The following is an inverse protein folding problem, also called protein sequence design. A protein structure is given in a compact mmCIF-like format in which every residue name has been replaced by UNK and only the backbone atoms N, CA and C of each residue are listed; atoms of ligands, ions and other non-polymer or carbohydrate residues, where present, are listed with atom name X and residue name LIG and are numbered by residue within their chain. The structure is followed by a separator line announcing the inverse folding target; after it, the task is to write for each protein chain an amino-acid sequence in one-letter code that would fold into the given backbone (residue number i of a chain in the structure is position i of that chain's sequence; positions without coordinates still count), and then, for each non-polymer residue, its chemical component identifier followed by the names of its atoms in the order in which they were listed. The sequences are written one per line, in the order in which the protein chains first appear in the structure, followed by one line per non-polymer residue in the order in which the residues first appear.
data_IF_524529380023
#
_entry.id   IF_524529380023
#
_cell.length_a   1.000
_cell.length_b   1.000
_cell.length_c   1.000
_cell.angle_alpha   90.00
_cell.angle_beta   90.00
_cell.angle_gamma   90.00
#
_symmetry.space_group_name_H-M   'P 1'
#
loop_
_entity.id
_entity.type
_entity.pdbx_description
1 polymer ?
#
# COMPACT_ATOMS: atom_id res chain seq x y z
N UNK A 1 8.97 -33.67 19.52
CA UNK A 1 9.42 -33.47 18.08
C UNK A 1 10.60 -32.21 18.25
N UNK A 2 11.96 -33.09 18.28
CA UNK A 2 12.86 -31.96 17.90
C UNK A 2 13.03 -31.51 17.03
N UNK A 3 13.49 -29.87 17.38
CA UNK A 3 13.44 -28.78 15.94
C UNK A 3 14.17 -29.82 14.54
N UNK A 4 15.04 -30.47 15.38
CA UNK A 4 16.26 -31.45 14.30
C UNK A 4 15.44 -32.52 13.52
N UNK A 5 14.51 -33.09 14.05
CA UNK A 5 13.34 -33.86 13.66
C UNK A 5 12.79 -33.82 12.17
N UNK A 6 12.32 -32.83 12.71
CA UNK A 6 11.57 -31.62 11.79
C UNK A 6 12.16 -31.01 10.59
N UNK A 7 13.48 -30.54 11.39
CA UNK A 7 13.99 -30.12 9.28
C UNK A 7 14.76 -31.94 8.43
N UNK A 8 14.57 -32.55 9.32
CA UNK A 8 15.16 -33.96 8.39
C UNK A 8 13.94 -34.39 7.56
N UNK A 9 12.35 -34.57 8.16
CA UNK A 9 10.93 -34.68 7.66
C UNK A 9 11.46 -33.89 6.41
N UNK A 10 10.92 -32.54 6.68
CA UNK A 10 11.34 -31.69 5.68
C UNK A 10 11.79 -32.03 4.48
N UNK A 11 13.62 -31.98 5.02
CA UNK A 11 14.37 -32.17 3.91
C UNK A 11 13.96 -33.71 2.81
N UNK A 12 13.68 -34.94 3.37
CA UNK A 12 13.52 -35.92 3.06
C UNK A 12 11.70 -35.73 2.35
N UNK A 13 10.73 -35.18 2.46
CA UNK A 13 10.21 -34.79 2.06
C UNK A 13 10.07 -33.32 0.40
N UNK A 14 11.04 -33.17 0.74
CA UNK A 14 11.27 -32.07 -0.45
C UNK A 14 12.18 -33.05 -1.62
N UNK A 15 13.05 -33.85 -1.17
CA UNK A 15 13.91 -35.02 -2.37
C UNK A 15 12.64 -36.00 -2.52
N UNK A 16 12.16 -36.35 -2.12
CA UNK A 16 11.35 -37.22 -2.64
C UNK A 16 9.95 -36.48 -3.90
N UNK A 17 10.30 -35.27 -3.58
CA UNK A 17 9.21 -34.23 -4.26
C UNK A 17 10.07 -34.01 -5.65
N UNK A 18 11.49 -33.78 -5.38
CA UNK A 18 12.53 -33.80 -6.61
C UNK A 18 12.50 -34.91 -7.39
N UNK A 19 12.64 -35.94 -6.90
CA UNK A 19 12.51 -37.19 -7.21
C UNK A 19 11.90 -37.27 -8.15
N UNK A 20 9.97 -37.50 -7.79
CA UNK A 20 8.89 -37.59 -8.25
C UNK A 20 9.00 -36.94 -10.28
N UNK A 21 9.36 -35.57 -9.40
CA UNK A 21 9.35 -34.50 -10.20
C UNK A 21 10.35 -34.88 -11.86
N UNK A 22 11.43 -34.91 -11.46
CA UNK A 22 12.94 -35.47 -12.51
C UNK A 22 12.32 -36.84 -12.99
N UNK A 23 11.77 -38.09 -12.20
CA UNK A 23 11.29 -38.99 -12.92
C UNK A 23 9.99 -38.67 -13.83
N UNK A 24 9.16 -38.06 -13.61
CA UNK A 24 8.27 -37.18 -14.52
C UNK A 24 8.79 -36.49 -16.01
N UNK A 25 10.22 -36.47 -15.47
CA UNK A 25 10.71 -35.97 -16.99
C UNK A 25 10.31 -33.91 -16.89
N UNK A 26 9.83 -33.64 -15.47
CA UNK A 26 10.38 -32.05 -15.62
C UNK A 26 11.31 -31.61 -15.33
N UNK A 27 12.33 -30.90 -15.91
CA UNK A 27 13.50 -30.27 -15.54
C UNK A 27 13.05 -28.86 -15.02
N UNK A 28 14.34 -28.25 -14.15
CA UNK A 28 14.24 -26.91 -13.99
C UNK A 28 12.99 -26.56 -13.22
N UNK A 29 12.86 -26.83 -12.34
CA UNK A 29 11.77 -26.54 -11.18
C UNK A 29 12.41 -26.07 -9.84
N UNK A 30 11.62 -25.11 -9.74
CA UNK A 30 11.99 -24.85 -7.64
C UNK A 30 10.99 -25.59 -7.42
N UNK A 31 11.57 -26.09 -6.00
CA UNK A 31 10.62 -26.59 -4.80
C UNK A 31 10.59 -25.71 -3.33
N UNK A 32 9.40 -25.41 -3.33
CA UNK A 32 9.12 -24.65 -2.02
C UNK A 32 8.35 -25.12 -0.90
N UNK A 33 9.04 -25.41 0.46
CA UNK A 33 8.03 -25.99 1.37
C UNK A 33 7.15 -24.47 2.15
N UNK A 34 5.90 -25.08 1.79
CA UNK A 34 4.92 -23.54 2.50
C UNK A 34 3.77 -24.57 3.37
N UNK A 35 3.75 -23.70 4.80
CA UNK A 35 1.93 -23.78 5.59
C UNK A 35 1.46 -22.53 4.99
N UNK A 36 0.07 -23.02 4.60
CA UNK A 36 -0.94 -22.18 4.36
C UNK A 36 -1.54 -21.49 5.94
N UNK A 37 -1.32 -22.22 7.01
CA UNK A 37 -1.83 -22.26 7.93
C UNK A 37 -1.16 -20.91 8.74
N UNK A 38 0.41 -20.98 8.17
CA UNK A 38 1.46 -20.06 9.16
C UNK A 38 2.28 -19.86 7.97
N UNK A 39 2.02 -18.60 7.27
CA UNK A 39 2.39 -18.45 5.79
C UNK A 39 3.93 -17.99 6.49
N UNK A 40 4.35 -17.74 7.87
CA UNK A 40 5.60 -17.46 8.09
C UNK A 40 6.95 -18.16 8.75
N UNK A 41 6.49 -19.64 8.56
CA UNK A 41 7.18 -21.14 8.28
C UNK A 41 7.41 -21.12 7.03
N UNK A 42 8.59 -22.51 7.24
CA UNK A 42 9.39 -22.68 6.06
C UNK A 42 9.93 -21.80 4.98
N UNK A 43 9.59 -21.76 3.93
CA UNK A 43 9.90 -20.91 2.94
C UNK A 43 8.78 -20.04 2.06
N UNK A 44 7.77 -19.68 2.43
CA UNK A 44 7.41 -19.04 1.71
C UNK A 44 8.08 -17.74 1.50
N UNK A 45 8.50 -17.22 2.78
CA UNK A 45 9.51 -15.56 1.81
C UNK A 45 10.51 -15.78 0.44
N UNK A 46 11.20 -16.90 0.79
CA UNK A 46 12.25 -17.36 -0.38
C UNK A 46 11.28 -17.54 -1.48
N UNK A 47 9.85 -18.17 -1.67
CA UNK A 47 9.23 -17.94 -2.56
C UNK A 47 8.27 -17.18 -3.30
N UNK A 48 8.28 -16.14 -2.35
CA UNK A 48 8.11 -14.66 -2.78
C UNK A 48 8.85 -13.68 -2.99
N UNK A 49 9.65 -13.98 -2.86
CA UNK A 49 11.44 -13.26 -3.32
C UNK A 49 11.69 -13.46 -4.85
N UNK A 50 11.92 -14.73 -5.19
CA UNK A 50 11.63 -15.48 -6.43
C UNK A 50 10.57 -15.41 -7.49
N UNK A 51 9.55 -15.07 -7.32
CA UNK A 51 8.74 -14.38 -7.48
C UNK A 51 8.85 -12.98 -8.51
N UNK A 52 8.91 -12.34 -7.44
CA UNK A 52 9.77 -10.97 -7.30
C UNK A 52 10.84 -10.97 -8.46
N UNK A 53 12.00 -11.32 -7.98
CA UNK A 53 13.19 -11.57 -9.30
C UNK A 53 12.41 -12.04 -10.89
N UNK A 54 11.60 -12.68 -10.97
CA UNK A 54 11.48 -13.99 -12.14
C UNK A 54 10.45 -12.86 -12.57
N UNK A 55 9.75 -11.89 -12.16
CA UNK A 55 8.82 -11.14 -13.10
C UNK A 55 9.27 -9.84 -12.96
N UNK A 56 8.76 -9.98 -14.55
CA UNK A 56 9.08 -8.41 -15.28
C UNK A 56 9.14 -6.86 -14.40
N UNK A 57 10.41 -6.14 -14.59
CA UNK A 57 10.26 -5.06 -14.13
C UNK A 57 8.42 -4.29 -13.97
N UNK A 58 7.96 -4.45 -15.05
CA UNK A 58 6.55 -3.39 -15.15
C UNK A 58 5.27 -3.99 -14.13
N UNK A 59 5.69 -5.35 -13.66
CA UNK A 59 4.94 -6.67 -12.86
C UNK A 59 5.45 -6.73 -11.45
N UNK A 60 6.24 -5.81 -11.19
CA UNK A 60 6.66 -6.17 -9.77
C UNK A 60 6.17 -5.29 -8.85
N UNK A 61 5.93 -4.01 -9.13
CA UNK A 61 5.14 -3.04 -8.04
C UNK A 61 3.77 -3.61 -8.23
N UNK A 62 3.33 -4.57 -9.11
CA UNK A 62 1.66 -4.97 -8.80
C UNK A 62 2.19 -6.40 -7.59
N UNK A 63 3.01 -6.91 -8.11
CA UNK A 63 3.44 -8.16 -7.06
C UNK A 63 3.30 -7.70 -5.93
N UNK A 64 4.45 -7.16 -6.03
CA UNK A 64 5.01 -6.28 -4.17
C UNK A 64 3.35 -5.75 -3.62
N UNK A 65 2.29 -4.92 -4.12
CA UNK A 65 1.24 -4.46 -3.69
C UNK A 65 0.72 -5.51 -3.59
N UNK A 66 0.02 -6.66 -4.37
CA UNK A 66 -0.53 -7.82 -3.70
C UNK A 66 -0.17 -8.66 -2.64
N UNK A 67 1.31 -8.40 -2.09
CA UNK A 67 1.43 -9.34 -0.84
C UNK A 67 0.91 -9.33 0.20
N UNK A 68 0.45 -10.08 1.18
CA UNK A 68 -0.58 -9.57 2.87
C UNK A 68 0.25 -9.26 3.07
N UNK A 69 -0.16 -8.27 4.30
CA UNK A 69 0.49 -7.54 5.26
C UNK A 69 0.92 -8.34 6.53
N UNK A 70 2.07 -9.26 5.86
CA UNK A 70 2.79 -10.36 7.11
C UNK A 70 3.57 -9.32 7.58
N UNK A 71 4.90 -9.27 7.25
CA UNK A 71 6.18 -8.63 8.22
C UNK A 71 5.95 -7.09 7.88
N UNK A 72 7.25 -6.72 8.67
CA UNK A 72 7.60 -5.25 8.50
C UNK A 72 8.55 -5.60 7.24
N UNK A 73 9.20 -6.33 6.65
CA UNK A 73 9.78 -5.55 5.25
C UNK A 73 8.79 -5.74 4.40
N UNK A 74 7.66 -6.83 4.25
CA UNK A 74 6.35 -6.73 3.41
C UNK A 74 6.11 -5.28 3.19
N UNK A 75 5.53 -4.78 4.57
CA UNK A 75 5.02 -3.29 4.11
C UNK A 75 6.23 -2.35 4.10
N UNK A 76 7.16 -2.39 4.25
CA UNK A 76 8.52 -1.72 3.83
C UNK A 76 8.44 -1.42 2.15
N UNK A 77 8.64 -2.66 1.54
CA UNK A 77 8.70 -3.37 0.43
C UNK A 77 7.57 -2.31 -0.23
N UNK A 78 5.82 -2.18 0.50
CA UNK A 78 4.89 -1.71 -0.35
C UNK A 78 4.97 0.09 -0.31
N UNK A 79 5.54 0.20 0.92
CA UNK A 79 5.50 1.83 1.08
C UNK A 79 6.72 2.76 0.26
N UNK A 80 7.58 1.78 -0.17
CA UNK A 80 8.33 2.46 -1.25
C UNK A 80 7.65 2.37 -2.15
N UNK A 81 7.09 1.20 -3.15
CA UNK A 81 6.11 1.14 -4.39
C UNK A 81 5.45 2.14 -4.50
N UNK A 82 4.32 2.52 -3.01
CA UNK A 82 3.59 3.58 -2.66
C UNK A 82 3.95 4.76 -3.06
N UNK A 83 5.03 5.14 -2.62
CA UNK A 83 5.74 6.23 -2.83
C UNK A 83 6.47 6.81 -4.36
N UNK A 84 6.67 5.79 -4.62
CA UNK A 84 7.09 5.85 -6.48
C UNK A 84 5.47 6.69 -7.08
N UNK A 85 4.56 5.59 -6.79
CA UNK A 85 3.30 6.28 -7.40
C UNK A 85 2.70 7.30 -7.17
N UNK A 86 2.79 7.70 -5.96
CA UNK A 86 2.42 8.84 -5.43
C UNK A 86 3.13 10.18 -6.27
N UNK A 87 3.92 9.91 -6.78
CA UNK A 87 4.47 10.94 -8.14
C UNK A 87 3.93 11.30 -8.98
N UNK A 88 3.50 10.19 -9.64
CA UNK A 88 2.69 9.96 -10.91
C UNK A 88 1.10 10.31 -10.45
N UNK A 89 0.79 9.73 -9.15
CA UNK A 89 -0.76 10.56 -9.36
C UNK A 89 -0.71 12.13 -9.09
N UNK A 90 0.19 12.46 -8.29
CA UNK A 90 0.10 14.15 -7.93
C UNK A 90 0.24 14.73 -9.45
N UNK A 91 1.29 14.33 -10.23
CA UNK A 91 1.35 14.52 -11.54
C UNK A 91 0.43 14.56 -12.58
N UNK A 92 -0.59 13.65 -12.58
CA UNK A 92 -1.98 13.51 -12.76
C UNK A 92 -3.13 14.45 -12.63
N UNK A 93 -3.28 14.58 -11.46
CA UNK A 93 -3.83 15.37 -10.63
C UNK A 93 -3.57 16.84 -10.84
N UNK A 94 -2.66 17.34 -11.25
CA UNK A 94 -1.95 18.37 -11.30
C UNK A 94 -2.43 18.49 -12.77
N UNK A 95 -2.35 17.75 -14.13
CA UNK A 95 -2.36 17.86 -15.25
C UNK A 95 -4.01 18.45 -15.46
N UNK A 96 -4.85 17.44 -14.47
CA UNK A 96 -5.98 17.73 -14.53
C UNK A 96 -6.62 19.13 -13.93
N UNK A 97 -6.23 19.37 -12.60
CA UNK A 97 -6.38 20.61 -12.26
C UNK A 97 -6.12 21.85 -12.87
N UNK A 98 -5.37 21.78 -14.14
CA UNK A 98 -4.60 23.19 -15.11
C UNK A 98 -5.52 23.20 -15.98
N UNK A 99 -6.19 21.93 -16.67
CA UNK A 99 -6.84 22.03 -17.57
C UNK A 99 -8.29 22.04 -17.33
N UNK A 100 -8.74 21.54 -16.36
CA UNK A 100 -10.26 21.74 -15.90
C UNK A 100 -10.51 23.28 -15.67
N UNK A 101 -11.59 23.58 -15.96
CA UNK A 101 -12.67 24.64 -16.06
C UNK A 101 -13.42 24.74 -14.57
N UNK A 102 -12.96 24.80 -13.43
CA UNK A 102 -12.98 25.22 -12.44
C UNK A 102 -14.69 25.84 -12.17
N UNK A 103 -15.63 26.32 -13.05
CA UNK A 103 -16.73 27.08 -12.95
C UNK A 103 -18.14 25.98 -12.86
N UNK A 104 -17.68 24.98 -13.68
CA UNK A 104 -18.52 23.56 -13.71
C UNK A 104 -18.60 23.06 -12.05
N UNK A 105 -17.97 23.39 -11.04
CA UNK A 105 -17.68 23.05 -9.64
C UNK A 105 -17.54 21.52 -9.47
N UNK A 106 -16.74 20.59 -10.39
CA UNK A 106 -16.18 19.38 -10.35
C UNK A 106 -14.78 19.55 -10.51
N UNK A 107 -14.48 18.86 -8.72
CA UNK A 107 -13.17 19.28 -8.31
C UNK A 107 -12.54 17.84 -8.90
N UNK A 108 -12.22 17.00 -10.22
CA UNK A 108 -12.08 15.71 -10.62
C UNK A 108 -10.81 15.82 -9.85
N UNK A 109 -9.33 16.42 -10.09
CA UNK A 109 -8.13 16.16 -9.38
C UNK A 109 -8.66 15.49 -7.89
N UNK A 110 -9.35 16.32 -7.06
CA UNK A 110 -9.81 15.86 -5.48
C UNK A 110 -10.41 14.39 -5.89
N UNK A 111 -11.04 14.06 -6.85
CA UNK A 111 -11.60 12.59 -6.46
C UNK A 111 -10.36 11.49 -7.07
N UNK A 112 -9.69 12.38 -7.94
CA UNK A 112 -8.49 11.35 -8.32
C UNK A 112 -7.91 11.15 -6.91
N UNK A 113 -7.43 11.90 -6.40
CA UNK A 113 -6.36 11.84 -4.64
C UNK A 113 -7.03 11.32 -4.00
N UNK A 114 -8.59 11.43 -3.91
CA UNK A 114 -8.92 10.51 -3.03
C UNK A 114 -9.06 9.23 -3.28
N UNK A 115 -9.45 8.76 -4.23
CA UNK A 115 -9.06 7.31 -5.15
C UNK A 115 -7.71 6.74 -4.75
N UNK A 116 -6.91 7.53 -5.03
CA UNK A 116 -5.20 6.96 -4.64
C UNK A 116 -5.29 7.01 -2.67
N UNK A 117 -5.93 7.34 -2.05
CA UNK A 117 -5.73 7.46 -0.46
C UNK A 117 -6.46 6.50 0.05
N UNK A 118 -7.07 5.35 -0.69
CA UNK A 118 -8.34 4.84 0.13
C UNK A 118 -7.72 3.42 -0.60
N UNK A 119 -6.44 3.65 -1.88
CA UNK A 119 -5.91 2.23 -2.78
C UNK A 119 -5.13 2.12 -1.11
N UNK A 120 -4.19 3.75 -0.83
CA UNK A 120 -2.86 3.66 0.33
C UNK A 120 -3.93 2.86 1.10
N UNK A 121 -5.17 3.20 2.17
CA UNK A 121 -5.82 2.53 2.90
C UNK A 121 -5.81 0.81 2.52
N UNK A 122 -6.26 0.34 1.64
CA UNK A 122 -6.88 -0.52 1.19
C UNK A 122 -5.38 -1.66 1.35
N UNK A 123 -3.89 -1.11 0.94
CA UNK A 123 -3.00 -1.62 0.67
C UNK A 123 -1.99 -2.01 1.89
N UNK A 124 -2.40 -0.98 2.91
CA UNK A 124 -1.64 -1.17 4.27
C UNK A 124 -2.55 -1.83 5.04
N UNK A 125 -3.70 -2.05 4.81
CA UNK A 125 -4.83 -2.96 5.50
C UNK A 125 -5.73 -2.36 7.02
N UNK A 126 -5.37 -0.77 6.72
CA UNK A 126 -6.33 0.09 7.71
C UNK A 126 -7.52 0.91 7.23
N UNK A 127 -8.03 -0.02 6.10
CA UNK A 127 -9.76 0.44 5.10
C UNK A 127 -10.68 -0.42 6.47
N UNK A 128 -11.66 -0.02 5.87
CA UNK A 128 -13.05 -0.15 7.21
C UNK A 128 -12.80 -1.71 7.10
N UNK A 129 -13.20 -2.13 6.07
CA UNK A 129 -12.65 -4.04 6.06
C UNK A 129 -11.76 -4.34 6.63
N UNK A 130 -10.69 -3.79 6.39
CA UNK A 130 -9.54 -4.62 6.85
C UNK A 130 -9.38 -4.52 8.35
N UNK A 131 -9.67 -3.77 9.31
CA UNK A 131 -10.32 -2.74 10.88
C UNK A 131 -11.26 -3.96 11.01
N UNK A 132 -12.29 -4.13 10.75
CA UNK A 132 -13.14 -5.08 10.72
C UNK A 132 -12.93 -6.32 10.66
N UNK A 133 -12.16 -6.90 9.75
CA UNK A 133 -11.53 -8.58 10.01
C UNK A 133 -11.11 -8.56 11.52
N UNK A 134 -9.80 -7.52 11.86
CA UNK A 134 -9.58 -7.16 12.77
C UNK A 134 -9.90 -7.38 13.79
N UNK A 135 -10.93 -6.48 13.87
CA UNK A 135 -12.00 -6.66 14.94
C UNK A 135 -12.89 -7.82 15.51
N UNK A 136 -13.15 -8.46 14.45
CA UNK A 136 -13.85 -9.87 14.54
C UNK A 136 -12.72 -11.04 14.78
N UNK A 137 -11.49 -10.68 14.85
CA UNK A 137 -10.57 -11.89 15.31
C UNK A 137 -10.24 -11.34 16.36
N UNK A 138 -10.17 -9.92 16.85
CA UNK A 138 -9.28 -9.67 18.21
C UNK A 138 -11.17 -10.06 19.46
N UNK A 139 -12.13 -10.35 18.65
CA UNK A 139 -13.83 -10.45 19.43
C UNK A 139 -13.97 -9.19 20.06
N UNK A 140 -13.59 -8.06 19.70
CA UNK A 140 -14.09 -6.70 19.79
C UNK A 140 -14.96 -5.72 19.05
N UNK A 141 -15.54 -4.73 19.05
CA UNK A 141 -16.24 -3.85 18.48
C UNK A 141 -15.16 -3.30 17.48
N UNK A 142 -15.40 -3.38 16.28
CA UNK A 142 -14.53 -2.48 15.34
C UNK A 142 -14.57 -0.60 15.44
N UNK A 143 -15.54 -0.34 16.26
CA UNK A 143 -15.18 1.12 16.44
C UNK A 143 -14.34 1.33 17.82
N UNK A 144 -14.24 0.46 18.75
CA UNK A 144 -12.56 0.65 19.81
C UNK A 144 -11.70 0.09 19.04
N UNK A 145 -11.18 -0.44 17.59
CA UNK A 145 -9.96 -0.50 17.21
C UNK A 145 -9.86 0.96 16.35
N UNK A 146 -10.77 1.16 16.04
CA UNK A 146 -10.88 3.08 15.15
C UNK A 146 -10.44 3.61 15.49
N UNK A 147 -11.37 3.98 17.20
CA UNK A 147 -10.90 4.90 18.66
C UNK A 147 -9.62 4.80 18.88
N UNK A 148 -8.84 3.37 19.27
CA UNK A 148 -7.61 3.56 19.63
C UNK A 148 -6.90 3.83 18.79
N UNK A 149 -6.88 3.15 17.22
CA UNK A 149 -6.20 3.61 16.33
C UNK A 149 -6.24 5.24 16.41
N UNK A 150 -7.08 6.23 16.93
CA UNK A 150 -7.32 7.51 16.47
C UNK A 150 -7.32 7.87 15.11
N UNK A 151 -8.12 6.67 14.43
CA UNK A 151 -7.80 7.09 13.02
C UNK A 151 -8.72 7.87 12.26
N UNK A 152 -8.39 8.94 12.41
CA UNK A 152 -8.60 10.08 11.49
C UNK A 152 -8.80 9.92 10.31
N UNK A 153 -8.70 9.05 9.54
CA UNK A 153 -8.13 8.44 7.99
C UNK A 153 -9.32 8.54 7.37
N UNK A 154 -10.61 8.03 7.87
CA UNK A 154 -11.77 8.68 7.32
C UNK A 154 -11.99 10.15 7.26
N UNK A 155 -11.68 10.79 8.38
CA UNK A 155 -12.02 12.53 8.34
C UNK A 155 -10.65 13.01 7.10
N UNK A 156 -9.85 13.01 7.21
CA UNK A 156 -8.28 13.37 6.34
C UNK A 156 -9.12 13.25 4.90
N UNK A 157 -9.96 12.09 4.72
CA UNK A 157 -11.04 11.70 3.19
C UNK A 157 -12.25 12.66 3.02
N UNK A 158 -12.77 12.88 4.28
CA UNK A 158 -13.78 13.76 4.36
C UNK A 158 -13.32 15.20 4.39
N UNK A 159 -12.60 15.85 4.86
CA UNK A 159 -12.09 16.96 4.80
C UNK A 159 -11.08 17.37 3.83
N UNK A 160 -10.68 16.12 2.94
CA UNK A 160 -9.91 16.37 1.91
C UNK A 160 -9.68 17.54 1.10
N UNK A 161 -10.84 18.21 0.46
CA UNK A 161 -11.76 19.11 -0.10
C UNK A 161 -11.29 20.11 0.81
N UNK A 162 -11.59 20.58 1.79
CA UNK A 162 -11.34 21.54 2.67
C UNK A 162 -9.72 21.79 3.22
N UNK A 163 -9.34 20.97 2.98
CA UNK A 163 -7.10 20.90 3.39
C UNK A 163 -6.88 21.30 2.20
N UNK A 164 -7.38 20.64 0.94
CA UNK A 164 -6.61 21.22 -0.50
C UNK A 164 -7.00 22.90 -0.90
N UNK A 165 -8.45 23.01 -0.47
CA UNK A 165 -8.80 24.15 -0.61
C UNK A 165 -7.81 25.80 0.41
N UNK A 166 -7.55 24.93 1.80
CA UNK A 166 -7.07 25.89 2.88
C UNK A 166 -5.29 25.83 1.95
N UNK A 167 -5.05 24.85 1.47
CA UNK A 167 -3.81 24.83 1.01
C UNK A 167 -3.73 25.41 -0.39
N UNK A 168 -5.10 25.88 -1.07
CA UNK A 168 -4.96 26.52 -2.52
C UNK A 168 -4.65 28.26 -2.79
N UNK A 169 -4.51 28.50 -1.99
CA UNK A 169 -3.65 30.29 -2.12
C UNK A 169 -2.66 30.10 -2.20
N UNK A 170 -2.79 30.23 -3.64
CA UNK A 170 -1.50 30.18 -4.68
C UNK A 170 -2.26 31.67 -5.24
N UNK A 171 -1.20 32.41 -4.96
CA UNK A 171 -1.25 33.74 -6.14
C UNK A 171 -1.15 34.08 -7.37
N UNK A 172 -2.92 33.95 -7.78
CA UNK A 172 -2.92 34.25 -9.44
C UNK A 172 -2.90 34.99 -9.71
N UNK A 173 -2.10 36.18 -10.16
CA UNK A 173 -1.98 37.19 -11.04
C UNK A 173 -1.31 37.92 -11.64
N UNK A 174 -0.13 37.49 -11.63
CA UNK A 174 0.59 37.80 -12.74
C UNK A 174 1.13 36.86 -14.23
N UNK A 175 0.63 35.51 -13.96
CA UNK A 175 1.10 34.29 -15.02
C UNK A 175 0.57 34.04 -16.17
N UNK A 176 -1.08 34.90 -16.17
CA UNK A 176 -1.42 34.17 -16.93
C UNK A 176 -1.44 35.27 -18.45
N UNK A 177 -0.69 36.29 -18.70
CA UNK A 177 -0.10 36.87 -19.25
C UNK A 177 1.16 36.34 -20.58
N UNK A 178 1.37 34.77 -20.35
CA UNK A 178 1.64 34.15 -21.04
C UNK A 178 1.28 32.63 -21.15
N UNK A 179 0.46 32.65 -22.39
CA UNK A 179 0.42 31.32 -22.54
C UNK A 179 0.55 29.68 -22.84
N UNK A 180 2.11 29.79 -22.73
CA UNK A 180 2.95 28.76 -22.63
C UNK A 180 3.52 28.82 -21.48
N UNK A 181 4.16 29.76 -20.69
CA UNK A 181 4.69 29.25 -19.52
C UNK A 181 4.15 29.05 -18.78
N UNK A 182 2.49 30.24 -18.17
CA UNK A 182 1.93 30.10 -17.55
C UNK A 182 1.33 28.81 -16.89
N UNK A 183 1.31 27.63 -18.40
CA UNK A 183 0.76 26.51 -18.16
C UNK A 183 1.14 25.71 -17.53
N UNK A 184 2.35 25.51 -17.68
CA UNK A 184 3.42 24.85 -16.94
C UNK A 184 4.05 25.10 -15.91
N UNK A 185 3.97 26.51 -15.23
CA UNK A 185 3.93 26.62 -13.80
C UNK A 185 2.82 26.54 -12.89
N UNK A 186 1.68 26.44 -13.75
CA UNK A 186 0.59 26.24 -13.07
C UNK A 186 0.59 24.51 -12.46
N UNK A 187 1.24 23.83 -13.51
CA UNK A 187 1.02 22.27 -13.49
C UNK A 187 1.91 22.09 -12.68
N UNK A 188 3.11 22.80 -12.29
CA UNK A 188 4.10 22.56 -11.37
C UNK A 188 3.94 22.63 -9.76
N UNK A 189 3.03 24.09 -9.76
CA UNK A 189 2.63 24.31 -8.61
C UNK A 189 1.28 23.60 -8.06
N UNK A 190 0.41 22.68 -8.67
CA UNK A 190 -0.37 21.75 -8.59
C UNK A 190 -0.04 20.71 -8.10
N UNK A 191 1.29 20.50 -9.03
CA UNK A 191 1.68 18.71 -8.63
C UNK A 191 2.51 19.00 -6.76
N UNK A 192 3.16 19.97 -7.23
CA UNK A 192 3.98 20.57 -5.63
C UNK A 192 2.65 19.97 -4.30
N UNK A 193 1.56 20.98 -4.75
CA UNK A 193 0.48 21.16 -3.53
C UNK A 193 -0.27 19.36 -3.73
N UNK A 194 -0.26 18.85 -4.60
CA UNK A 194 -1.01 17.48 -4.93
C UNK A 194 0.16 16.44 -3.95
N UNK A 195 1.68 16.54 -4.38
CA UNK A 195 2.33 15.74 -3.75
C UNK A 195 2.39 16.08 -2.19
N UNK A 196 2.36 17.28 -1.87
CA UNK A 196 2.47 17.40 -0.36
C UNK A 196 1.47 16.66 0.67
N UNK A 197 -0.21 16.97 -0.24
CA UNK A 197 -1.30 16.75 0.28
C UNK A 197 -1.44 15.12 0.71
N UNK A 198 -0.69 14.34 -1.02
CA UNK A 198 -0.70 12.83 -0.76
C UNK A 198 0.51 12.12 0.61
N UNK A 199 1.68 12.87 0.49
CA UNK A 199 2.54 12.67 1.40
C UNK A 199 2.40 12.75 2.48
N UNK A 200 1.59 13.77 3.06
CA UNK A 200 0.96 14.00 4.98
C UNK A 200 0.13 12.96 5.13
N UNK A 201 -0.82 12.94 4.22
CA UNK A 201 -2.36 11.56 4.28
C UNK A 201 -1.52 10.11 4.31
N UNK A 202 -0.46 10.08 3.65
CA UNK A 202 0.33 8.67 3.25
C UNK A 202 1.16 8.56 4.68
N UNK A 203 1.88 9.17 5.01
CA UNK A 203 2.48 9.42 6.32
C UNK A 203 1.56 8.69 7.66
N UNK A 204 0.54 9.43 7.61
CA UNK A 204 -0.39 8.93 8.51
C UNK A 204 -0.86 8.04 8.31
N UNK A 205 -1.38 7.03 6.92
CA UNK A 205 -2.07 5.78 6.94
C UNK A 205 -0.35 4.73 7.43
N UNK A 206 0.46 5.46 7.16
CA UNK A 206 1.96 4.70 7.29
C UNK A 206 1.86 4.33 9.13
N UNK A 207 1.54 5.46 9.78
CA UNK A 207 0.99 5.82 11.20
C UNK A 207 0.59 4.41 11.56
N UNK A 208 -0.78 4.83 11.31
CA UNK A 208 -1.69 3.80 11.87
C UNK A 208 -1.64 2.51 11.61
N UNK A 209 -1.21 2.09 10.59
CA UNK A 209 -0.94 0.88 10.27
C UNK A 209 0.12 0.04 11.20
N UNK A 210 1.24 0.89 11.49
CA UNK A 210 2.28 0.23 12.55
C UNK A 210 1.51 0.56 14.01
N UNK A 211 0.16 1.78 14.56
CA UNK A 211 -0.17 1.18 15.82
C UNK A 211 -1.15 -0.18 15.85
N UNK A 212 -1.94 0.18 14.20
CA UNK A 212 -2.77 -1.22 14.97
C UNK A 212 -1.74 -2.48 15.15
N UNK A 213 -0.69 -2.89 14.36
CA UNK A 213 0.37 -4.12 14.73
C UNK A 213 0.43 -3.79 16.10
N UNK A 214 0.81 -3.39 16.73
CA UNK A 214 1.41 -2.78 18.12
C UNK A 214 0.04 -2.95 19.12
N UNK A 215 -1.75 -2.78 18.30
CA UNK A 215 -2.69 -3.40 19.36
C UNK A 215 -2.82 -4.79 19.15
N UNK A 216 -2.62 -5.01 18.46
CA UNK A 216 -2.87 -6.43 17.67
C UNK A 216 -2.09 -7.02 18.79
N UNK A 217 -0.67 -6.79 18.72
CA UNK A 217 0.43 -7.63 19.59
C UNK A 217 0.08 -7.85 20.57
N UNK A 218 -0.10 -6.44 21.66
CA UNK A 218 -0.64 -6.12 22.83
C UNK A 218 -1.71 -6.80 23.13
N UNK A 219 -2.83 -6.90 22.49
CA UNK A 219 -4.15 -7.87 22.80
C UNK A 219 -3.95 -9.41 22.44
N UNK A 220 -2.92 -9.94 21.89
CA UNK A 220 -2.73 -11.07 21.50
C UNK A 220 -1.69 -11.52 22.91
N UNK A 221 -1.31 -10.83 23.65
CA UNK A 221 0.01 -11.43 24.43
C UNK A 221 -1.19 -11.37 25.72
N UNK A 222 -2.08 -10.93 25.83
CA UNK A 222 -3.41 -11.31 27.29
C UNK A 222 -4.30 -12.26 26.96
#
# INVERSE_FOLDING_TARGET
MTKKEEEERITKMTEAACKNLNEAGIKNFYTFMINSNNPNDFEFGKLVDMFIMKVSAMKRDALVLSQTVLTNEVVESKIDVLKKRMKDVAYRAAVVAATSNREKGEYLEVKILKIELREYQCQLGIDKRSLERVADFLKCNSESVRDELNSKSDECLGNFREFYQKNDTVEFSLWDLLPFFGKMWKIQAYQKQCSFVLNESFKKCVHDNFNLRKIIRKRMNK
#
